data_IF_588854830051
#
_entry.id   IF_588854830051
#
_cell.length_a   1.000
_cell.length_b   1.000
_cell.length_c   1.000
_cell.angle_alpha   90.00
_cell.angle_beta   90.00
_cell.angle_gamma   90.00
#
_symmetry.space_group_name_H-M   'P 1'
#
loop_
_entity.id
_entity.type
_entity.pdbx_description
1 polymer ?
#
# COMPACT_ATOMS: atom_id res chain seq x y z
N UNK A 1 -4.08 -19.78 23.61
CA UNK A 1 -2.97 -18.76 23.79
C UNK A 1 -3.70 -17.49 22.88
N UNK A 2 -3.51 -16.15 23.03
CA UNK A 2 -4.16 -15.25 22.20
C UNK A 2 -3.59 -15.18 20.74
N UNK A 3 -5.10 -15.17 19.71
CA UNK A 3 -5.19 -15.13 18.30
C UNK A 3 -3.46 -14.62 17.84
N UNK A 4 -2.59 -15.55 17.40
CA UNK A 4 -1.64 -14.72 16.94
C UNK A 4 -1.70 -14.23 15.45
N UNK A 5 -1.20 -12.83 14.93
CA UNK A 5 -1.34 -12.81 13.34
C UNK A 5 -0.98 -13.57 12.50
N UNK A 6 -2.13 -14.35 11.94
CA UNK A 6 -1.41 -15.56 10.99
C UNK A 6 -1.36 -15.10 9.44
N UNK A 7 0.54 -15.60 9.22
CA UNK A 7 0.40 -15.26 7.44
C UNK A 7 -0.57 -16.04 6.59
N UNK A 8 -1.01 -14.96 5.93
CA UNK A 8 -2.33 -15.67 4.81
C UNK A 8 -1.71 -15.83 3.53
N UNK A 9 -0.83 -15.18 3.05
CA UNK A 9 0.01 -14.83 1.89
C UNK A 9 1.35 -13.94 2.09
N UNK A 10 2.11 -15.11 0.83
CA UNK A 10 3.77 -14.00 1.21
C UNK A 10 3.71 -14.35 -0.47
N UNK A 11 4.66 -13.00 -1.04
CA UNK A 11 5.17 -13.40 -2.41
C UNK A 11 6.22 -11.76 -2.58
N UNK A 12 6.96 -12.61 -3.62
CA UNK A 12 8.52 -11.78 -3.73
C UNK A 12 8.27 -11.20 -5.37
N UNK A 13 7.90 -10.06 -5.71
CA UNK A 13 7.98 -9.52 -7.23
C UNK A 13 9.84 -9.44 -7.60
N UNK A 14 10.14 -10.01 -8.18
CA UNK A 14 11.83 -9.45 -8.37
C UNK A 14 11.75 -8.13 -9.48
N UNK A 15 10.88 -7.55 -10.01
CA UNK A 15 10.45 -6.07 -10.48
C UNK A 15 10.86 -4.71 -9.83
N UNK A 16 11.19 -3.45 -10.22
CA UNK A 16 11.38 -2.54 -10.19
C UNK A 16 10.63 -1.60 -9.30
N UNK A 17 9.81 -1.36 -7.99
CA UNK A 17 8.91 -0.82 -7.62
C UNK A 17 8.28 0.01 -8.67
N UNK A 18 7.02 -0.06 -9.47
CA UNK A 18 6.25 1.47 -9.77
C UNK A 18 5.06 1.82 -9.41
N UNK A 19 5.16 3.34 -9.06
CA UNK A 19 3.99 3.81 -8.66
C UNK A 19 2.87 3.69 -9.42
N UNK A 20 1.50 3.83 -9.01
CA UNK A 20 0.41 4.23 -9.41
C UNK A 20 0.57 5.42 -10.08
N UNK A 21 0.16 5.70 -11.47
CA UNK A 21 0.26 7.08 -11.81
C UNK A 21 -1.38 7.35 -12.00
N UNK A 22 -1.55 8.38 -11.91
CA UNK A 22 -2.28 9.13 -12.00
C UNK A 22 -3.10 8.69 -13.65
N UNK A 23 -4.57 8.68 -13.25
CA UNK A 23 -5.01 8.41 -14.59
C UNK A 23 -4.88 9.82 -15.61
N UNK A 24 -5.19 9.47 -16.40
CA UNK A 24 -4.82 10.54 -17.87
C UNK A 24 -5.88 10.81 -18.33
N UNK A 25 -6.50 11.80 -18.58
CA UNK A 25 -7.92 12.26 -19.76
C UNK A 25 -7.43 12.75 -20.92
N UNK A 26 -8.08 12.16 -21.87
CA UNK A 26 -7.87 13.14 -23.62
C UNK A 26 -9.14 12.93 -24.02
N UNK A 27 -9.25 13.94 -24.54
CA UNK A 27 -10.49 14.03 -25.60
C UNK A 27 -10.30 13.43 -26.52
N UNK A 28 -11.46 12.51 -27.01
CA UNK A 28 -11.75 11.94 -27.94
C UNK A 28 -12.44 12.41 -29.46
N UNK A 29 -11.37 12.18 -30.53
CA UNK A 29 -11.60 12.59 -31.56
C UNK A 29 -12.02 11.70 -32.63
N UNK A 30 -12.71 12.39 -33.64
CA UNK A 30 -13.34 11.53 -35.03
C UNK A 30 -11.68 11.55 -36.05
N UNK A 31 -11.91 10.46 -36.91
CA UNK A 31 -10.68 10.26 -38.39
C UNK A 31 -11.25 12.15 -38.40
N UNK A 32 -9.66 12.26 -38.56
CA UNK A 32 -9.22 14.15 -39.33
C UNK A 32 -9.30 14.72 -37.84
N UNK A 33 -9.30 14.48 -36.88
CA UNK A 33 -9.25 15.33 -35.50
C UNK A 33 -10.35 15.94 -34.83
N UNK A 34 -11.08 16.39 -35.48
CA UNK A 34 -12.35 16.75 -34.59
C UNK A 34 -13.06 15.80 -33.36
N UNK A 35 -13.10 17.04 -32.29
CA UNK A 35 -13.43 16.33 -31.33
C UNK A 35 -14.82 15.71 -30.97
N UNK A 36 -14.98 14.63 -30.54
CA UNK A 36 -16.18 14.04 -31.08
C UNK A 36 -17.30 14.43 -29.04
N UNK A 37 -18.54 15.35 -29.49
CA UNK A 37 -19.47 15.95 -28.66
C UNK A 37 -20.38 15.40 -28.29
N UNK A 38 -20.64 15.27 -27.12
CA UNK A 38 -22.09 14.86 -26.36
C UNK A 38 -23.35 15.56 -27.38
N UNK A 39 -24.53 15.04 -26.88
CA UNK A 39 -25.71 15.45 -27.51
C UNK A 39 -26.03 16.71 -26.86
N UNK A 40 -25.36 16.77 -25.79
CA UNK A 40 -25.20 18.98 -25.07
C UNK A 40 -24.06 19.34 -26.02
N UNK A 41 -23.48 18.86 -27.02
CA UNK A 41 -22.46 19.49 -27.59
C UNK A 41 -20.96 19.46 -27.14
N UNK A 42 -21.15 18.72 -25.55
CA UNK A 42 -19.75 19.05 -24.71
C UNK A 42 -18.13 17.88 -25.24
N UNK A 43 -17.45 18.49 -25.41
CA UNK A 43 -16.09 17.08 -26.20
C UNK A 43 -16.05 15.50 -25.00
N UNK A 44 -16.11 14.88 -25.57
CA UNK A 44 -16.57 13.39 -24.37
C UNK A 44 -14.87 12.99 -24.14
N UNK A 45 -14.48 13.15 -23.10
CA UNK A 45 -13.40 12.91 -22.33
C UNK A 45 -12.98 11.28 -22.09
N UNK A 46 -12.46 10.63 -22.21
CA UNK A 46 -11.70 9.02 -22.19
C UNK A 46 -10.64 9.45 -21.22
N UNK A 47 -10.54 8.67 -19.93
CA UNK A 47 -9.58 8.41 -19.25
C UNK A 47 -9.30 7.15 -19.50
N UNK A 48 -7.94 7.08 -19.10
CA UNK A 48 -7.35 5.63 -19.33
C UNK A 48 -5.79 5.50 -17.86
N UNK A 49 -5.21 4.72 -17.44
CA UNK A 49 -4.54 4.37 -16.64
C UNK A 49 -3.65 4.15 -17.86
N UNK A 50 -1.86 5.14 -17.68
CA UNK A 50 -0.92 4.65 -17.86
C UNK A 50 -0.51 3.05 -18.25
N UNK A 51 0.28 3.44 -19.52
CA UNK A 51 0.41 1.85 -19.81
C UNK A 51 1.37 0.91 -18.38
N UNK A 52 2.74 1.73 -17.96
CA UNK A 52 3.44 1.31 -17.26
C UNK A 52 2.70 0.86 -16.33
N UNK A 53 1.96 1.69 -15.61
CA UNK A 53 1.05 1.25 -13.86
C UNK A 53 0.44 0.07 -14.51
N UNK A 54 -0.37 -0.33 -15.60
CA UNK A 54 -1.53 -1.59 -15.82
C UNK A 54 -0.70 -2.42 -15.89
N UNK A 55 1.01 -2.71 -16.47
CA UNK A 55 1.71 -3.73 -16.42
C UNK A 55 2.01 -4.26 -15.27
N UNK A 56 2.37 -3.29 -14.73
CA UNK A 56 2.82 -3.69 -13.32
C UNK A 56 2.14 -4.09 -12.86
N UNK A 57 0.74 -3.56 -12.53
CA UNK A 57 -0.51 -3.87 -11.95
C UNK A 57 -0.96 -5.28 -11.88
N UNK A 58 -0.83 -6.16 -13.71
CA UNK A 58 -0.67 -7.05 -14.15
C UNK A 58 0.24 -8.05 -13.80
N UNK A 59 1.22 -7.65 -13.55
CA UNK A 59 2.46 -8.53 -13.22
C UNK A 59 2.45 -8.88 -11.46
N UNK A 60 2.13 -7.43 -10.62
CA UNK A 60 1.54 -8.03 -8.91
C UNK A 60 0.72 -9.04 -9.26
N UNK A 61 -0.45 -8.64 -10.24
CA UNK A 61 -1.95 -9.96 -10.42
C UNK A 61 -1.47 -11.26 -10.47
N UNK A 62 -0.12 -11.62 -11.41
CA UNK A 62 0.40 -12.87 -11.35
C UNK A 62 0.88 -13.14 -10.49
N UNK A 63 2.06 -12.67 -9.76
CA UNK A 63 2.31 -13.46 -8.47
C UNK A 63 1.62 -13.37 -7.27
N UNK A 64 0.32 -12.76 -7.01
CA UNK A 64 -1.03 -12.56 -6.24
C UNK A 64 -1.41 -13.48 -6.80
N UNK A 65 -1.79 -14.19 -7.74
CA UNK A 65 -2.85 -15.92 -8.03
C UNK A 65 -1.61 -16.63 -7.20
N UNK A 66 -0.99 -17.02 -7.94
CA UNK A 66 0.25 -18.58 -7.56
C UNK A 66 0.63 -18.33 -6.20
N UNK A 67 0.30 -16.92 -5.49
CA UNK A 67 0.41 -16.95 -3.70
C UNK A 67 -0.83 -17.31 -3.05
N UNK A 68 -1.73 -16.90 -3.36
CA UNK A 68 -3.84 -16.68 -3.59
C UNK A 68 -3.75 -18.75 -3.44
N UNK A 69 -4.45 -19.29 -2.61
CA UNK A 69 -4.53 -20.57 -2.37
C UNK A 69 -6.18 -21.16 -2.69
N UNK A 70 -6.50 -20.63 -3.88
CA UNK A 70 -7.52 -20.33 -4.58
C UNK A 70 -8.97 -19.82 -4.13
N UNK A 71 -8.94 -19.38 -3.11
CA UNK A 71 -10.32 -18.33 -2.49
C UNK A 71 -9.70 -17.36 -1.84
N UNK A 72 -10.86 -15.79 -2.23
CA UNK A 72 -10.53 -14.91 -1.64
C UNK A 72 -10.82 -14.12 -0.20
N UNK A 73 -9.80 -14.34 0.43
CA UNK A 73 -9.85 -13.79 1.65
C UNK A 73 -11.51 -12.81 1.97
N UNK A 74 -11.71 -12.77 3.59
CA UNK A 74 -13.23 -12.48 3.24
C UNK A 74 -12.75 -11.59 4.96
N UNK A 75 -12.09 -12.12 5.79
CA UNK A 75 -11.38 -11.16 6.86
C UNK A 75 -10.96 -9.95 6.49
N UNK A 76 -10.95 -8.86 8.01
CA UNK A 76 -9.70 -7.73 7.63
C UNK A 76 -8.34 -8.35 7.67
N UNK A 77 -7.52 -7.79 6.72
CA UNK A 77 -6.07 -8.20 6.39
C UNK A 77 -5.12 -7.12 6.78
N UNK A 78 -4.46 -7.26 7.05
CA UNK A 78 -3.20 -5.75 7.59
C UNK A 78 -1.99 -6.84 6.60
N UNK A 79 -1.36 -5.55 5.98
CA UNK A 79 -0.71 -5.34 5.08
C UNK A 79 0.72 -5.32 5.11
N UNK A 80 2.06 -6.12 4.45
CA UNK A 80 3.11 -5.45 4.94
C UNK A 80 3.68 -5.39 3.64
N UNK A 81 4.16 -4.67 3.25
CA UNK A 81 4.61 -4.04 2.19
C UNK A 81 6.09 -3.01 1.76
N UNK A 82 7.23 -4.09 1.63
CA UNK A 82 8.40 -3.34 1.59
C UNK A 82 9.14 -3.32 0.12
N UNK A 83 9.31 -2.05 0.09
CA UNK A 83 9.88 -1.72 -1.81
C UNK A 83 11.59 -1.39 -1.59
N UNK A 84 12.18 -3.01 -2.51
CA UNK A 84 13.88 -2.32 -2.26
C UNK A 84 13.93 -1.97 -3.98
N UNK A 85 15.07 -0.88 -3.34
CA UNK A 85 15.09 -0.01 -4.89
C UNK A 85 16.69 -0.14 -5.23
N UNK A 86 17.49 -0.21 -6.14
CA UNK A 86 18.86 -0.18 -6.42
C UNK A 86 19.37 0.93 -6.02
N UNK A 87 20.83 0.84 -5.51
CA UNK A 87 21.63 1.70 -4.64
C UNK A 87 22.04 2.63 -5.65
N UNK A 88 21.74 4.29 -6.30
CA UNK A 88 22.15 4.59 -6.94
C UNK A 88 23.86 4.83 -7.36
N UNK A 89 23.93 4.75 -9.01
CA UNK A 89 25.46 4.52 -9.42
C UNK A 89 25.90 6.09 -9.28
N UNK A 90 25.17 6.80 -8.99
CA UNK A 90 25.58 8.43 -8.51
C UNK A 90 26.09 9.00 -7.24
N UNK A 91 25.56 7.73 -6.14
CA UNK A 91 26.19 8.41 -4.67
C UNK A 91 27.39 7.43 -4.82
N UNK A 92 27.96 8.99 -3.88
CA UNK A 92 29.29 8.69 -3.69
C UNK A 92 29.43 7.73 -2.46
N UNK A 93 30.53 7.27 -2.38
CA UNK A 93 31.18 5.96 -1.67
C UNK A 93 30.57 5.71 -0.42
N UNK A 94 30.62 6.77 0.33
CA UNK A 94 30.34 6.82 1.70
C UNK A 94 28.56 6.70 2.02
N UNK A 95 28.02 7.14 0.64
CA UNK A 95 26.37 7.01 0.83
C UNK A 95 25.94 5.81 0.51
N UNK A 96 26.41 5.02 -0.58
CA UNK A 96 26.72 3.51 -0.86
C UNK A 96 26.44 2.97 -0.07
N UNK A 97 28.08 2.88 1.42
CA UNK A 97 27.91 2.34 2.58
C UNK A 97 26.92 2.61 3.24
N UNK A 98 26.42 3.83 3.95
CA UNK A 98 25.37 3.65 4.58
C UNK A 98 23.55 3.29 3.99
N UNK A 99 23.81 3.65 2.75
CA UNK A 99 22.49 2.73 1.99
C UNK A 99 22.83 1.15 1.76
N UNK A 100 23.71 0.00 1.78
CA UNK A 100 23.85 -0.85 2.23
C UNK A 100 23.93 -1.44 3.73
N UNK A 101 24.27 -0.40 4.55
CA UNK A 101 24.19 -0.65 5.87
C UNK A 101 22.54 -0.48 5.90
N UNK A 102 21.64 -0.18 5.37
CA UNK A 102 20.36 0.56 5.38
C UNK A 102 19.87 1.55 6.31
N UNK A 103 21.64 2.33 6.73
CA UNK A 103 20.90 3.34 7.31
C UNK A 103 20.34 4.71 6.83
N UNK A 104 21.03 4.95 5.56
CA UNK A 104 20.07 5.84 5.09
C UNK A 104 18.74 5.09 3.30
N UNK A 105 18.06 5.75 3.85
CA UNK A 105 16.58 5.58 3.63
C UNK A 105 16.32 6.14 2.29
N UNK A 106 15.74 5.56 0.98
CA UNK A 106 14.73 5.94 -0.26
C UNK A 106 14.06 6.68 0.22
N UNK A 107 14.18 8.11 0.14
CA UNK A 107 13.16 9.32 0.40
C UNK A 107 12.90 9.96 -1.20
N UNK A 108 13.38 9.30 -2.25
CA UNK A 108 13.41 9.94 -3.71
C UNK A 108 11.45 9.33 -3.89
N UNK A 109 11.28 9.71 -5.38
CA UNK A 109 10.15 8.90 -5.61
C UNK A 109 10.36 7.92 -6.42
N UNK A 110 9.61 6.73 -6.56
CA UNK A 110 8.26 7.43 -6.18
C UNK A 110 7.31 7.05 -4.64
N UNK A 111 6.53 7.51 -4.97
CA UNK A 111 5.93 8.17 -3.30
C UNK A 111 5.33 6.92 -2.51
N UNK A 112 5.42 6.82 -1.24
CA UNK A 112 4.92 5.37 -0.78
C UNK A 112 3.64 4.58 -0.80
N UNK A 113 2.83 5.93 -0.79
CA UNK A 113 1.18 5.67 -0.71
C UNK A 113 0.90 5.24 -2.67
N UNK A 114 1.85 5.95 -3.34
CA UNK A 114 0.99 5.42 -5.01
C UNK A 114 2.17 4.32 -5.15
N UNK A 115 2.83 3.79 -4.17
CA UNK A 115 3.24 2.70 -4.65
C UNK A 115 2.54 1.26 -3.62
N UNK A 116 1.65 1.30 -2.95
CA UNK A 116 0.96 0.89 -1.78
C UNK A 116 -0.40 0.86 -2.70
N UNK A 117 -1.10 1.95 -3.16
CA UNK A 117 -1.88 1.79 -4.07
C UNK A 117 -1.52 0.72 -5.30
N UNK A 118 -0.46 0.73 -6.32
CA UNK A 118 -0.51 0.15 -7.15
C UNK A 118 -0.35 -1.96 -6.31
N UNK A 119 0.29 -1.69 -5.59
CA UNK A 119 0.14 -3.53 -5.16
C UNK A 119 -1.58 -3.78 -4.52
N UNK A 120 -2.63 -2.93 -3.82
CA UNK A 120 -3.70 -2.86 -3.63
C UNK A 120 -4.35 -3.12 -4.59
N UNK A 121 -4.55 -2.17 -5.39
CA UNK A 121 -5.52 -2.39 -6.65
C UNK A 121 -4.91 -3.15 -7.72
N UNK A 122 -3.66 -3.90 -8.10
CA UNK A 122 -3.76 -5.22 -8.47
C UNK A 122 -4.11 -6.49 -7.42
N UNK A 123 -4.38 -6.47 -6.08
CA UNK A 123 -4.16 -7.41 -5.49
C UNK A 123 -5.83 -7.41 -5.21
N UNK A 124 -6.64 -6.39 -5.43
CA UNK A 124 -7.80 -6.44 -5.08
C UNK A 124 -8.87 -7.23 -6.20
N UNK A 125 -9.89 -8.32 -6.04
CA UNK A 125 -10.61 -9.18 -6.48
C UNK A 125 -9.71 -10.62 -6.46
N UNK A 126 -8.19 -10.35 -6.36
CA UNK A 126 -7.45 -11.50 -6.42
C UNK A 126 -6.85 -12.20 -4.68
N UNK A 127 -6.71 -11.32 -4.28
CA UNK A 127 -6.07 -11.89 -2.93
C UNK A 127 -7.36 -11.49 -1.27
N UNK A 128 -8.00 -10.78 -1.58
CA UNK A 128 -9.06 -10.52 -1.36
C UNK A 128 -10.49 -9.71 -2.07
N UNK A 129 -11.77 -10.13 -1.73
CA UNK A 129 -12.83 -9.80 -2.15
C UNK A 129 -13.03 -8.51 -2.15
N UNK A 130 -12.55 -7.34 -1.55
CA UNK A 130 -12.37 -5.89 -1.87
C UNK A 130 -11.13 -5.43 -0.94
N UNK A 131 -10.50 -4.38 -1.49
CA UNK A 131 -9.71 -3.70 -0.78
C UNK A 131 -9.77 -3.05 0.35
N UNK A 132 -11.27 -2.46 0.78
CA UNK A 132 -11.74 -2.00 2.27
C UNK A 132 -11.55 -3.23 3.32
N UNK A 133 -11.26 -4.24 2.89
CA UNK A 133 -10.75 -5.24 3.83
C UNK A 133 -9.17 -5.06 3.76
N UNK A 134 -8.27 -4.63 3.87
CA UNK A 134 -7.06 -3.91 4.39
C UNK A 134 -7.43 -3.00 5.26
N UNK A 135 -7.41 -3.51 6.64
CA UNK A 135 -7.54 -2.52 7.96
C UNK A 135 -5.95 -1.81 8.01
N UNK A 136 -5.10 -2.40 7.77
CA UNK A 136 -3.58 -1.85 8.21
C UNK A 136 -2.63 -2.30 7.40
N UNK A 137 -1.70 -1.28 6.89
CA UNK A 137 -0.88 -1.30 5.72
C UNK A 137 0.34 -0.84 6.82
N UNK A 138 1.78 -1.74 6.68
CA UNK A 138 2.93 -1.18 7.19
C UNK A 138 3.69 -1.42 6.03
N UNK A 139 4.39 0.26 5.80
CA UNK A 139 5.23 -0.06 4.16
C UNK A 139 6.59 0.84 4.57
N UNK A 140 7.65 0.41 3.93
CA UNK A 140 8.81 0.71 3.57
C UNK A 140 9.50 0.90 2.84
N UNK A 141 10.53 1.52 2.42
CA UNK A 141 11.24 1.83 1.21
C UNK A 141 12.70 1.86 1.44
N UNK A 142 13.42 1.24 1.02
CA UNK A 142 14.90 0.64 1.17
C UNK A 142 15.55 0.49 0.28
N UNK A 143 16.69 0.85 0.43
CA UNK A 143 17.89 0.55 -1.12
C UNK A 143 18.50 -0.98 -0.69
N UNK A 144 18.83 -1.88 -1.56
CA UNK A 144 19.53 -3.06 -1.40
C UNK A 144 20.52 -2.60 -2.54
N UNK A 145 21.16 -3.89 -2.31
CA UNK A 145 22.75 -4.33 -2.76
C UNK A 145 22.47 -5.24 -4.03
N UNK A 146 21.21 -5.88 -3.96
CA UNK A 146 21.09 -7.01 -4.66
C UNK A 146 20.09 -6.62 -6.55
N UNK A 147 19.08 -7.13 -6.88
CA UNK A 147 17.77 -6.86 -7.41
C UNK A 147 17.21 -6.26 -6.50
N UNK A 148 16.25 -5.24 -7.75
CA UNK A 148 14.77 -4.08 -6.86
C UNK A 148 14.27 -5.37 -6.83
N UNK A 149 13.40 -5.46 -5.54
CA UNK A 149 12.28 -6.09 -5.62
C UNK A 149 11.19 -5.75 -4.93
N UNK A 150 10.13 -6.16 -4.58
CA UNK A 150 8.66 -5.91 -3.98
C UNK A 150 8.48 -7.25 -2.82
N UNK A 151 8.74 -7.32 -1.94
CA UNK A 151 8.14 -7.52 -0.59
C UNK A 151 7.03 -7.47 -0.16
N UNK A 152 5.41 -8.61 -0.60
CA UNK A 152 4.15 -8.51 -0.42
C UNK A 152 3.79 -9.74 1.13
N UNK A 153 3.67 -9.13 2.07
CA UNK A 153 3.17 -10.23 3.55
C UNK A 153 1.65 -9.66 3.37
N UNK A 154 0.46 -10.50 3.72
CA UNK A 154 -0.45 -10.48 4.03
C UNK A 154 -1.13 -11.15 5.38
N UNK A 155 -1.45 -10.76 6.53
CA UNK A 155 -1.59 -11.00 7.83
C UNK A 155 -3.30 -11.18 8.34
N UNK A 156 -3.30 -12.27 8.99
CA UNK A 156 -4.62 -11.77 9.73
C UNK A 156 -4.45 -10.95 10.42
N UNK A 157 -5.69 -10.18 11.17
CA UNK A 157 -5.28 -9.30 12.05
C UNK A 157 -5.94 -10.01 13.59
N UNK A 158 -4.85 -10.28 14.31
CA UNK A 158 -5.05 -10.82 15.78
C UNK A 158 -6.29 -10.51 16.34
N UNK A 159 -7.56 -11.84 16.59
CA UNK A 159 -8.75 -12.02 17.31
C UNK A 159 -9.37 -11.84 16.13
N UNK A 160 -9.65 -11.86 15.19
CA UNK A 160 -10.68 -11.76 13.73
C UNK A 160 -10.44 -13.15 13.03
N UNK A 161 -11.65 -13.45 12.82
CA UNK A 161 -12.29 -14.73 12.05
C UNK A 161 -12.28 -14.18 10.75
N UNK A 162 -12.10 -15.32 10.20
CA UNK A 162 -12.40 -15.29 8.99
C UNK A 162 -13.79 -15.74 8.02
N UNK A 163 -14.58 -16.20 9.06
CA UNK A 163 -15.75 -16.90 8.85
C UNK A 163 -16.84 -16.43 10.23
N UNK A 164 -16.93 -15.05 10.98
CA UNK A 164 -17.17 -14.36 11.10
C UNK A 164 -19.16 -14.53 10.95
N UNK A 165 -19.47 -15.49 11.70
CA UNK A 165 -20.96 -15.34 11.56
C UNK A 165 -22.00 -14.71 12.36
N UNK A 166 -23.25 -14.37 11.94
CA UNK A 166 -24.01 -13.20 12.90
C UNK A 166 -24.57 -14.10 14.09
N UNK A 167 -24.34 -15.19 14.62
CA UNK A 167 -24.21 -15.85 15.70
C UNK A 167 -22.98 -15.67 16.81
N UNK A 168 -21.23 -16.22 15.83
CA UNK A 168 -20.49 -15.81 16.79
C UNK A 168 -19.90 -14.04 16.80
N UNK A 169 -20.59 -13.52 16.14
CA UNK A 169 -20.55 -11.77 16.02
C UNK A 169 -21.21 -11.62 17.90
N UNK A 170 -22.76 -12.47 17.83
CA UNK A 170 -23.02 -12.11 18.97
C UNK A 170 -22.43 -12.84 20.40
N UNK A 171 -22.55 -13.87 20.12
CA UNK A 171 -21.58 -14.58 21.53
C UNK A 171 -20.38 -13.43 21.51
N UNK A 172 -19.47 -13.24 20.82
CA UNK A 172 -18.50 -12.75 20.78
C UNK A 172 -18.38 -11.41 21.47
N UNK A 173 -19.78 -10.84 21.08
CA UNK A 173 -20.06 -8.95 22.03
C UNK A 173 -20.68 -9.65 22.84
N UNK A 174 -21.28 -10.80 23.96
CA UNK A 174 -21.88 -11.01 24.57
C UNK A 174 -20.41 -11.36 25.78
N UNK A 175 -18.99 -11.66 25.23
CA UNK A 175 -18.69 -12.09 26.09
C UNK A 175 -16.81 -11.19 26.13
N UNK A 176 -17.20 -10.29 25.53
CA UNK A 176 -16.11 -9.38 25.15
C UNK A 176 -16.43 -7.60 25.45
N UNK A 177 -16.15 -7.09 26.44
CA UNK A 177 -17.16 -5.90 26.67
C UNK A 177 -16.46 -4.79 25.74
N UNK A 178 -17.09 -4.14 25.46
CA UNK A 178 -16.99 -3.40 24.43
C UNK A 178 -15.66 -2.27 24.48
N UNK A 179 -14.40 -2.53 23.51
CA UNK A 179 -13.17 -1.57 23.73
C UNK A 179 -13.73 -0.13 24.31
N UNK A 180 -13.52 0.65 25.13
CA UNK A 180 -13.38 1.74 25.80
C UNK A 180 -12.43 2.72 24.77
N UNK A 181 -13.22 3.15 23.98
CA UNK A 181 -12.28 3.89 23.12
C UNK A 181 -12.24 4.81 23.67
N UNK A 182 -11.21 5.33 24.47
CA UNK A 182 -10.62 6.49 25.66
C UNK A 182 -9.69 7.15 24.36
N UNK A 183 -10.86 8.18 23.95
CA UNK A 183 -9.75 9.28 22.60
C UNK A 183 -9.04 9.93 23.87
N UNK A 184 -7.78 9.09 24.12
CA UNK A 184 -6.50 10.44 24.38
C UNK A 184 -6.34 11.81 22.87
N UNK A 185 -7.36 12.52 22.96
CA UNK A 185 -7.50 14.21 22.01
C UNK A 185 -6.23 14.11 22.43
N UNK A 186 -4.90 14.61 21.79
CA UNK A 186 -4.29 15.07 22.04
C UNK A 186 -2.46 15.68 23.23
N UNK A 187 -2.12 14.62 23.09
CA UNK A 187 -1.25 15.13 24.02
C UNK A 187 -0.27 16.57 23.88
N UNK A 188 -0.79 17.45 22.65
CA UNK A 188 -0.09 18.80 23.08
C UNK A 188 -0.15 19.17 24.39
N UNK A 189 0.24 18.79 25.42
CA UNK A 189 0.98 19.71 26.81
C UNK A 189 1.79 20.71 26.11
N UNK A 190 1.40 21.61 25.85
CA UNK A 190 2.13 22.72 25.61
C UNK A 190 3.43 23.31 26.70
N UNK A 191 4.67 22.35 26.87
CA UNK A 191 6.14 23.82 27.78
C UNK A 191 6.53 23.84 27.07
N UNK A 192 6.18 25.13 26.38
CA UNK A 192 7.40 26.35 26.58
C UNK A 192 8.33 26.15 27.29
N UNK A 193 9.30 25.45 27.48
CA UNK A 193 10.53 26.13 27.89
C UNK A 193 10.97 26.92 27.57
N UNK A 194 10.90 28.27 28.47
CA UNK A 194 11.75 29.64 28.08
C UNK A 194 12.95 29.30 28.39
N UNK A 195 13.95 29.39 27.55
CA UNK A 195 15.37 29.29 27.58
C UNK A 195 15.29 30.66 27.89
N UNK A 196 15.97 31.06 29.18
CA UNK A 196 16.37 32.04 29.97
C UNK A 196 18.19 32.06 29.59
N UNK A 197 17.98 33.04 28.28
CA UNK A 197 19.36 34.04 28.09
C UNK A 197 20.20 34.57 29.63
N UNK A 198 21.08 34.14 29.64
CA UNK A 198 22.17 34.01 30.95
C UNK A 198 22.90 34.36 30.37
N UNK A 199 23.41 35.81 29.76
CA UNK A 199 24.82 36.46 29.76
C UNK A 199 25.83 36.18 30.95
N UNK A 200 27.13 36.05 30.30
CA UNK A 200 28.52 36.65 31.01
C UNK A 200 28.93 36.60 30.07
#
# INVERSE_FOLDING_TARGET
MPDQPALLFHFIIPHTPVAKGRARSTIKRAKGGKPILTKEGQPIISTYTPEKTRDFEALVRDYAQQAARGELLTCPVDLLVQFRFKIPSSYTKWQRDLAAEGLLHHTKKPDCSNLVKAIEDACNGVLFKDDGQVVGCITDKAFTTEQECIVVHGYRRAGVSCTATRAEAVDFLANYPTPSIRMNHLGLGTRMRTMRLVGR
#
